data_IF_177230691990
#
_entry.id   IF_177230691990
#
_cell.length_a   1.000
_cell.length_b   1.000
_cell.length_c   1.000
_cell.angle_alpha   90.00
_cell.angle_beta   90.00
_cell.angle_gamma   90.00
#
_symmetry.space_group_name_H-M   'P 1'
#
loop_
_entity.id
_entity.type
_entity.pdbx_description
1 polymer ?
#
# COMPACT_ATOMS: atom_id res chain seq x y z
N UNK A 1 -46.40 -13.57 5.61
CA UNK A 1 -45.53 -13.51 5.46
C UNK A 1 -44.59 -12.13 5.30
N UNK A 2 -44.25 -11.87 6.23
CA UNK A 2 -43.72 -10.14 6.29
C UNK A 2 -41.98 -10.42 5.88
N UNK A 3 -42.11 -9.85 4.60
CA UNK A 3 -40.64 -9.66 4.37
C UNK A 3 -39.73 -8.29 5.63
N UNK A 4 -38.81 -8.58 6.19
CA UNK A 4 -38.25 -7.92 7.46
C UNK A 4 -37.37 -7.36 6.46
N UNK A 5 -37.42 -5.77 5.61
CA UNK A 5 -36.15 -5.19 5.54
C UNK A 5 -35.23 -5.47 6.01
N UNK A 6 -34.21 -5.42 5.39
CA UNK A 6 -32.72 -5.34 7.03
C UNK A 6 -32.95 -3.91 7.07
N UNK A 7 -32.65 -4.00 8.55
CA UNK A 7 -32.42 -3.02 9.07
C UNK A 7 -31.17 -2.51 8.79
N UNK A 8 -31.00 -1.02 8.20
CA UNK A 8 -29.89 -0.46 7.96
C UNK A 8 -29.56 -0.11 9.19
N UNK A 9 -28.21 -1.39 10.25
CA UNK A 9 -27.54 -1.07 11.58
C UNK A 9 -26.47 -0.15 10.95
N UNK A 10 -26.23 0.87 10.56
CA UNK A 10 -25.22 1.35 10.24
C UNK A 10 -25.68 3.35 9.87
N UNK A 11 -26.70 3.70 10.08
CA UNK A 11 -26.75 5.27 10.01
C UNK A 11 -27.23 5.57 11.32
N UNK A 12 -26.52 5.80 12.57
CA UNK A 12 -27.14 5.93 13.73
C UNK A 12 -27.44 7.41 13.96
N UNK A 13 -26.42 8.34 13.42
CA UNK A 13 -25.96 10.19 13.51
C UNK A 13 -26.17 10.56 12.09
N UNK A 14 -27.04 11.28 12.30
CA UNK A 14 -27.27 12.24 10.62
C UNK A 14 -26.43 13.75 11.07
N UNK A 15 -25.50 14.43 10.28
CA UNK A 15 -25.38 15.94 10.90
C UNK A 15 -26.19 16.74 9.95
N UNK A 16 -27.06 17.44 10.18
CA UNK A 16 -28.10 18.14 9.52
C UNK A 16 -28.04 19.45 10.43
N UNK A 17 -28.09 19.77 11.69
CA UNK A 17 -27.81 21.27 12.14
C UNK A 17 -26.48 20.95 12.69
N UNK A 18 -25.86 22.34 13.80
CA UNK A 18 -24.72 22.27 14.33
C UNK A 18 -25.29 21.57 15.54
N UNK A 19 -26.28 21.46 16.09
CA UNK A 19 -26.40 20.71 17.59
C UNK A 19 -26.38 19.00 17.33
N UNK A 20 -26.25 18.73 15.91
CA UNK A 20 -26.25 17.20 16.03
C UNK A 20 -25.07 16.84 15.86
N UNK A 21 -23.93 17.81 15.75
CA UNK A 21 -22.45 17.46 15.86
C UNK A 21 -21.61 16.48 16.92
N UNK A 22 -22.04 16.91 18.30
CA UNK A 22 -21.65 15.96 19.05
C UNK A 22 -21.98 14.53 18.84
N UNK A 23 -23.26 13.96 18.68
CA UNK A 23 -23.88 12.68 18.59
C UNK A 23 -22.84 12.29 17.32
N UNK A 24 -23.33 13.46 16.15
CA UNK A 24 -22.07 12.78 15.00
C UNK A 24 -20.87 12.23 15.34
N UNK A 25 -20.15 13.37 15.74
CA UNK A 25 -18.69 12.70 16.04
C UNK A 25 -18.56 11.68 17.01
N UNK A 26 -19.25 11.51 18.12
CA UNK A 26 -19.52 10.12 18.65
C UNK A 26 -19.58 8.99 17.88
N UNK A 27 -20.89 9.34 16.93
CA UNK A 27 -20.45 7.95 15.52
C UNK A 27 -19.66 7.84 15.12
N UNK A 28 -19.01 9.09 14.34
CA UNK A 28 -17.73 8.98 13.66
C UNK A 28 -16.68 8.23 14.41
N UNK A 29 -16.14 8.68 16.06
CA UNK A 29 -14.74 7.80 16.22
C UNK A 29 -15.40 6.69 16.58
N UNK A 30 -17.08 5.81 16.66
CA UNK A 30 -16.89 4.77 16.96
C UNK A 30 -16.76 3.53 16.07
N UNK A 31 -17.18 3.95 14.67
CA UNK A 31 -16.98 3.62 13.31
C UNK A 31 -15.22 3.48 12.95
N UNK A 32 -14.84 4.59 13.18
CA UNK A 32 -13.29 4.61 12.98
C UNK A 32 -12.44 3.84 13.93
N UNK A 33 -12.93 3.27 14.85
CA UNK A 33 -12.65 2.48 16.28
C UNK A 33 -13.18 0.99 15.22
N UNK A 34 -14.20 0.75 14.62
CA UNK A 34 -14.19 -0.86 14.53
C UNK A 34 -13.71 -0.62 13.23
N UNK A 35 -13.76 0.23 12.30
CA UNK A 35 -12.51 -0.33 11.03
C UNK A 35 -10.97 -0.07 11.61
N UNK A 36 -10.67 0.23 12.91
CA UNK A 36 -9.00 0.26 12.79
C UNK A 36 -8.45 1.48 12.74
N UNK A 37 -9.00 2.58 12.55
CA UNK A 37 -8.62 3.63 12.06
C UNK A 37 -8.40 4.55 13.30
N UNK A 38 -8.88 4.28 14.44
CA UNK A 38 -8.39 5.14 15.74
C UNK A 38 -6.91 5.36 15.62
N UNK A 39 -5.75 4.76 15.38
CA UNK A 39 -4.61 5.54 15.46
C UNK A 39 -4.73 6.22 15.33
N UNK A 40 -4.51 6.22 13.54
CA UNK A 40 -4.47 7.32 12.94
C UNK A 40 -5.23 8.55 12.99
N UNK A 41 -7.02 8.37 13.17
CA UNK A 41 -7.34 9.81 13.77
C UNK A 41 -6.59 10.27 14.99
N UNK A 42 -5.97 9.71 16.30
CA UNK A 42 -5.52 10.51 17.50
C UNK A 42 -4.09 10.68 17.19
N UNK A 43 -3.14 10.22 16.55
CA UNK A 43 -1.77 10.64 16.32
C UNK A 43 -1.71 11.15 15.26
N UNK A 44 -2.16 11.47 14.06
CA UNK A 44 -2.28 12.48 13.07
C UNK A 44 -1.51 11.54 12.18
N UNK A 45 -1.01 10.48 12.23
CA UNK A 45 -0.29 9.56 11.56
C UNK A 45 -0.89 9.34 10.27
N UNK A 46 -0.21 9.47 8.76
CA UNK A 46 -0.26 9.40 7.50
C UNK A 46 -0.75 7.74 7.52
N UNK A 47 -1.75 7.45 6.51
CA UNK A 47 -1.69 5.52 6.67
C UNK A 47 -0.55 5.27 5.44
N UNK A 48 0.14 4.14 5.77
CA UNK A 48 1.20 3.84 4.85
C UNK A 48 1.03 4.25 3.35
N UNK A 49 2.45 4.45 3.01
CA UNK A 49 2.12 4.31 1.76
C UNK A 49 2.29 3.37 0.66
N UNK A 50 1.52 3.12 -0.70
CA UNK A 50 1.81 2.01 -1.33
C UNK A 50 2.79 1.63 -1.18
N UNK A 51 2.82 -0.01 -1.28
CA UNK A 51 4.06 -0.32 -0.94
C UNK A 51 4.50 -1.34 -2.60
N UNK A 52 6.38 -0.75 -2.29
CA UNK A 52 6.70 -1.08 -3.62
C UNK A 52 6.85 -2.42 -4.05
N UNK A 53 6.88 -2.98 -5.23
CA UNK A 53 7.07 -4.63 -5.86
C UNK A 53 8.56 -4.29 -5.63
N UNK A 54 9.69 -5.31 -4.99
CA UNK A 54 10.89 -5.70 -5.54
C UNK A 54 11.21 -5.62 -6.56
N UNK A 55 12.06 -5.27 -6.80
CA UNK A 55 12.68 -5.03 -8.71
C UNK A 55 14.08 -6.33 -8.36
N UNK A 56 13.89 -7.09 -9.59
CA UNK A 56 14.71 -8.41 -9.47
C UNK A 56 15.70 -8.04 -10.35
N UNK A 57 15.98 -7.00 -10.27
CA UNK A 57 17.01 -6.33 -11.18
C UNK A 57 18.34 -5.76 -10.25
N UNK A 58 17.67 -5.53 -9.22
CA UNK A 58 18.90 -5.34 -7.83
C UNK A 58 19.94 -5.51 -7.63
N UNK A 59 20.89 -5.42 -7.31
CA UNK A 59 22.36 -5.80 -7.40
C UNK A 59 22.20 -6.36 -6.02
N UNK A 60 21.63 -6.72 -4.99
CA UNK A 60 21.47 -7.12 -3.82
C UNK A 60 20.86 -8.99 -3.57
N UNK A 61 20.11 -9.02 -5.22
CA UNK A 61 19.62 -10.59 -5.93
C UNK A 61 20.92 -11.13 -6.72
N UNK A 62 21.53 -9.90 -7.43
CA UNK A 62 22.35 -10.55 -8.48
C UNK A 62 23.57 -10.48 -8.61
N UNK A 63 24.27 -10.28 -7.47
CA UNK A 63 26.20 -9.83 -7.48
C UNK A 63 26.93 -10.11 -8.63
N UNK A 64 26.96 -9.00 -9.37
CA UNK A 64 27.97 -9.41 -10.37
C UNK A 64 29.45 -9.34 -9.55
N UNK A 65 29.96 -10.59 -10.14
CA UNK A 65 31.27 -10.90 -10.57
C UNK A 65 31.10 -12.78 -11.44
N UNK A 66 30.06 -13.13 -11.22
CA UNK A 66 30.30 -14.76 -11.90
C UNK A 66 29.62 -14.24 -13.95
N UNK A 67 29.08 -13.24 -13.97
CA UNK A 67 28.19 -13.33 -15.25
C UNK A 67 29.54 -12.82 -16.43
N UNK A 68 30.60 -12.36 -15.18
CA UNK A 68 31.75 -11.80 -16.27
C UNK A 68 32.27 -13.15 -16.93
N UNK A 69 32.37 -14.59 -16.39
CA UNK A 69 33.46 -15.63 -16.41
C UNK A 69 33.71 -15.57 -17.62
N UNK A 70 32.36 -15.72 -18.48
CA UNK A 70 31.93 -16.63 -20.22
C UNK A 70 32.62 -15.19 -21.51
N UNK A 71 33.08 -14.14 -20.77
CA UNK A 71 33.59 -12.62 -21.19
C UNK A 71 34.75 -12.13 -21.03
N UNK A 72 35.72 -12.68 -20.43
CA UNK A 72 37.34 -11.97 -20.53
C UNK A 72 38.03 -13.13 -21.28
N UNK A 73 37.91 -13.28 -22.15
CA UNK A 73 38.92 -12.99 -23.28
C UNK A 73 38.47 -12.03 -24.21
N UNK A 74 39.20 -10.21 -24.54
CA UNK A 74 39.17 -9.69 -25.03
C UNK A 74 38.93 -8.23 -24.27
N UNK A 75 40.28 -7.71 -23.96
CA UNK A 75 40.43 -6.86 -23.97
C UNK A 75 40.10 -5.34 -23.73
N UNK A 76 40.65 -4.65 -22.56
CA UNK A 76 40.67 -3.03 -22.54
C UNK A 76 39.53 -2.53 -21.67
N UNK A 77 39.95 -1.74 -20.16
CA UNK A 77 40.61 -0.62 -19.98
C UNK A 77 39.34 0.45 -19.75
N UNK A 78 39.56 0.98 -18.31
CA UNK A 78 39.22 2.26 -18.06
C UNK A 78 37.98 2.99 -18.33
N UNK A 79 36.53 2.91 -17.53
CA UNK A 79 36.29 4.38 -17.01
C UNK A 79 35.26 4.44 -15.57
N UNK A 80 35.57 5.58 -14.82
CA UNK A 80 35.12 5.96 -13.42
C UNK A 80 33.56 6.18 -13.68
N UNK A 81 32.53 6.17 -12.68
CA UNK A 81 31.63 6.36 -12.52
C UNK A 81 30.38 5.64 -11.99
N UNK A 82 29.86 5.73 -11.27
CA UNK A 82 28.99 4.70 -10.04
C UNK A 82 27.51 4.94 -10.78
N UNK A 83 27.18 3.80 -11.70
CA UNK A 83 25.74 3.76 -12.13
C UNK A 83 25.37 2.19 -10.93
N UNK A 84 24.08 2.70 -9.93
CA UNK A 84 24.12 1.50 -9.39
C UNK A 84 22.81 0.59 -9.92
N UNK A 85 22.57 1.06 -10.97
CA UNK A 85 22.42 -0.46 -12.20
C UNK A 85 23.06 -1.32 -12.77
N UNK A 86 22.93 -2.61 -12.89
CA UNK A 86 23.90 -2.99 -13.30
C UNK A 86 23.20 -2.64 -15.09
N UNK A 87 24.45 -2.35 -16.16
CA UNK A 87 24.23 -2.33 -17.34
C UNK A 87 23.38 -3.61 -18.09
N UNK A 88 22.20 -3.00 -18.95
CA UNK A 88 21.12 -3.74 -19.91
C UNK A 88 22.35 -4.55 -20.13
N UNK A 89 22.39 -6.13 -20.33
CA UNK A 89 22.90 -6.78 -21.63
C UNK A 89 21.76 -7.64 -21.73
N UNK A 90 20.70 -7.56 -22.88
CA UNK A 90 19.52 -8.02 -23.73
C UNK A 90 18.10 -7.58 -22.98
N UNK A 91 17.32 -7.63 -23.90
CA UNK A 91 15.74 -6.91 -23.77
C UNK A 91 15.35 -8.78 -23.62
N UNK A 92 15.42 -8.92 -22.53
CA UNK A 92 14.59 -10.00 -21.88
C UNK A 92 14.18 -10.24 -20.37
N UNK A 93 13.32 -10.85 -20.43
CA UNK A 93 12.54 -10.88 -18.99
C UNK A 93 13.46 -11.71 -17.95
N UNK A 94 13.68 -11.05 -17.01
CA UNK A 94 14.36 -11.62 -15.80
C UNK A 94 13.79 -12.27 -15.21
N UNK A 95 14.72 -13.51 -14.94
CA UNK A 95 13.82 -14.77 -13.80
C UNK A 95 14.42 -14.93 -12.53
N UNK A 96 13.92 -15.50 -12.10
CA UNK A 96 14.42 -16.21 -10.53
C UNK A 96 15.56 -16.81 -10.25
N UNK A 97 15.59 -18.00 -11.84
CA UNK A 97 16.85 -18.23 -12.03
C UNK A 97 18.21 -17.31 -12.36
N UNK A 98 17.89 -16.22 -12.93
CA UNK A 98 19.18 -15.47 -13.47
C UNK A 98 19.56 -15.31 -11.82
N UNK A 99 19.72 -15.00 -10.88
CA UNK A 99 19.49 -14.71 -9.47
C UNK A 99 20.61 -15.93 -8.64
N UNK A 100 21.48 -15.20 -7.81
CA UNK A 100 22.47 -16.49 -6.70
C UNK A 100 21.46 -17.12 -5.88
N UNK A 101 21.98 -18.16 -5.49
CA UNK A 101 21.04 -19.01 -4.20
C UNK A 101 20.50 -18.30 -3.24
N UNK A 102 21.52 -17.24 -2.86
CA UNK A 102 21.26 -16.20 -2.22
C UNK A 102 20.13 -15.02 -2.25
N UNK A 103 20.49 -14.49 -3.45
CA UNK A 103 19.59 -13.68 -3.86
C UNK A 103 17.69 -13.93 -4.20
N UNK A 104 17.91 -15.47 -4.43
CA UNK A 104 16.75 -16.32 -5.12
C UNK A 104 16.00 -15.96 -3.77
N UNK A 105 16.57 -16.38 -2.24
CA UNK A 105 16.16 -16.57 -1.04
C UNK A 105 15.63 -15.20 -0.51
N UNK A 106 16.39 -13.76 -0.65
CA UNK A 106 16.07 -12.50 -0.42
C UNK A 106 15.37 -11.74 -1.24
N UNK A 107 15.22 -12.84 -2.64
CA UNK A 107 13.82 -11.70 -3.40
C UNK A 107 13.04 -12.10 -2.64
N UNK A 108 12.73 -13.30 -2.59
CA UNK A 108 11.63 -14.54 -1.67
C UNK A 108 10.88 -13.64 -0.73
N UNK A 109 11.91 -13.57 0.23
CA UNK A 109 11.54 -12.90 1.78
C UNK A 109 10.98 -11.77 1.24
N UNK A 110 11.78 -10.94 0.17
CA UNK A 110 11.34 -9.38 -0.14
C UNK A 110 9.64 -9.30 -0.83
N UNK A 111 9.55 -10.23 -1.35
CA UNK A 111 8.26 -10.11 -1.88
C UNK A 111 7.07 -10.93 -1.04
N UNK A 112 7.91 -11.68 -0.15
CA UNK A 112 6.32 -12.11 0.95
C UNK A 112 6.38 -10.71 2.04
N UNK A 113 7.27 -9.90 2.19
CA UNK A 113 7.02 -9.25 2.97
C UNK A 113 6.29 -7.72 2.12
N UNK A 114 6.48 -7.62 0.66
CA UNK A 114 5.82 -6.85 0.34
C UNK A 114 4.27 -7.25 -0.22
N UNK A 115 4.02 -8.51 -0.22
CA UNK A 115 2.57 -8.76 -0.36
C UNK A 115 2.10 -9.09 1.10
N UNK A 116 2.81 -8.88 2.17
CA UNK A 116 2.00 -8.31 3.93
C UNK A 116 1.76 -6.88 3.42
N UNK A 117 2.67 -6.06 3.11
CA UNK A 117 2.18 -4.34 3.32
C UNK A 117 1.27 -4.74 2.17
N UNK A 118 1.15 -5.24 1.34
CA UNK A 118 0.01 -4.83 0.02
C UNK A 118 -1.46 -5.29 0.50
N UNK A 119 -1.22 -6.20 1.47
CA UNK A 119 -2.70 -6.99 2.05
C UNK A 119 -2.79 -5.79 3.63
N UNK A 120 -1.61 -5.22 4.04
CA UNK A 120 -2.20 -4.04 4.97
C UNK A 120 -2.59 -2.63 4.22
N UNK A 121 -1.99 -2.19 3.54
CA UNK A 121 -2.13 -1.29 3.26
C UNK A 121 -3.44 -1.37 2.61
N UNK A 122 -3.95 -2.24 1.24
CA UNK A 122 -5.65 -2.09 0.93
C UNK A 122 -6.39 -2.39 2.12
N UNK A 123 -6.48 -2.98 3.09
CA UNK A 123 -7.10 -2.98 4.20
C UNK A 123 -7.09 -1.90 4.73
N UNK A 124 -6.13 -0.77 5.02
CA UNK A 124 -6.15 0.14 5.27
C UNK A 124 -7.49 1.08 4.47
N UNK A 125 -7.10 1.17 3.19
CA UNK A 125 -7.72 1.67 2.03
C UNK A 125 -8.90 1.70 1.86
N UNK A 126 -9.28 0.13 1.99
CA UNK A 126 -10.89 0.03 1.52
C UNK A 126 -11.88 0.70 3.49
N UNK A 127 -10.65 0.39 4.62
CA UNK A 127 -11.82 1.18 5.87
C UNK A 127 -11.71 2.56 5.74
N UNK A 128 -10.95 3.49 5.11
CA UNK A 128 -10.68 4.52 4.76
C UNK A 128 -12.08 4.62 3.86
N UNK A 129 -12.01 4.26 2.82
CA UNK A 129 -12.89 3.96 1.98
C UNK A 129 -14.50 4.27 2.53
N UNK A 130 -14.58 2.97 3.27
CA UNK A 130 -15.92 2.54 3.81
C UNK A 130 -16.25 4.07 4.97
N UNK A 131 -15.32 4.65 5.46
CA UNK A 131 -15.37 5.86 6.38
C UNK A 131 -15.96 6.80 5.91
N UNK A 132 -15.11 7.02 4.45
CA UNK A 132 -15.56 8.61 3.70
C UNK A 132 -17.10 8.59 3.70
N UNK A 133 -17.03 7.12 2.64
CA UNK A 133 -18.59 6.69 2.32
C UNK A 133 -19.82 6.94 3.38
N UNK A 134 -19.38 6.95 4.88
CA UNK A 134 -20.14 6.91 5.92
C UNK A 134 -20.59 8.17 6.25
N UNK A 135 -19.02 8.99 6.16
CA UNK A 135 -19.35 10.61 6.78
C UNK A 135 -20.12 10.99 5.58
N UNK A 136 -20.24 10.78 3.97
CA UNK A 136 -20.93 11.47 2.79
C UNK A 136 -22.70 11.01 3.00
N UNK A 137 -22.68 9.97 3.30
CA UNK A 137 -24.15 9.36 3.75
C UNK A 137 -25.22 10.20 5.24
N UNK A 138 -23.79 10.86 5.97
CA UNK A 138 -24.21 11.07 6.94
C UNK A 138 -24.36 12.41 7.49
N UNK A 139 -23.58 13.48 6.50
CA UNK A 139 -23.84 15.13 6.65
C UNK A 139 -24.40 15.31 5.79
N UNK A 140 -25.80 16.01 5.98
CA UNK A 140 -26.51 16.88 5.14
C UNK A 140 -25.79 17.67 3.70
N UNK A 141 -26.56 16.71 2.89
CA UNK A 141 -26.10 17.93 1.52
C UNK A 141 -26.60 19.05 1.48
N UNK A 142 -27.07 19.81 2.66
CA UNK A 142 -26.82 21.30 2.75
C UNK A 142 -25.47 21.82 3.23
N UNK A 143 -25.08 21.09 4.14
CA UNK A 143 -24.42 21.21 4.32
C UNK A 143 -22.75 21.03 3.95
N UNK A 144 -22.74 20.09 2.67
CA UNK A 144 -21.66 19.69 1.70
C UNK A 144 -21.61 20.88 0.98
N UNK A 145 -22.49 21.61 0.45
CA UNK A 145 -22.66 22.83 -0.54
C UNK A 145 -22.13 24.19 0.48
N UNK A 146 -22.03 24.42 1.59
CA UNK A 146 -21.49 25.33 2.36
C UNK A 146 -20.18 25.85 3.14
N UNK A 147 -19.42 24.60 2.61
CA UNK A 147 -18.01 24.69 2.88
C UNK A 147 -17.06 24.86 1.36
#
# INVERSE_FOLDING_TARGET
MSLSKPQKEGLTATLSKPEDFLNWEHEFLLQAHRLGLQQHLKSKTFLGDEPAIPDIRKRRYTKTATAQRTIRSHTAESQDGTPDDIQETVNGTWSISDLTDQGQKIFQQDLTFYQLQEKIFEKQKNALGTLQDWVIRTVSPSLIQTC
#
